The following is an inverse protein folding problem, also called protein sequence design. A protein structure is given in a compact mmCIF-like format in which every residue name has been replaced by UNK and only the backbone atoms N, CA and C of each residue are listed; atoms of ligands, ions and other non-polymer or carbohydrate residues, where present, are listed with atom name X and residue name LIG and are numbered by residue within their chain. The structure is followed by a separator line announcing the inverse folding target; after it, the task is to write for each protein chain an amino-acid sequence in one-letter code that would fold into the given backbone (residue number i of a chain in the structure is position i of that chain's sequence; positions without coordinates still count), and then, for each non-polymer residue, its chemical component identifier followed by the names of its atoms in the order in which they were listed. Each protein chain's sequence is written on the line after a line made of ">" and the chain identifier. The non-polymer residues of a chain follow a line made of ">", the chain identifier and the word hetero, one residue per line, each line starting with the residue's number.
data_IF_179493731918
#
_entry.id   IF_179493731918
#
_cell.length_a   1.000
_cell.length_b   1.000
_cell.length_c   1.000
_cell.angle_alpha   90.00
_cell.angle_beta   90.00
_cell.angle_gamma   90.00
#
_symmetry.space_group_name_H-M   'P 1'
#
loop_
_entity.id
_entity.type
_entity.pdbx_description
1 polymer ?
#
# COMPACT_ATOMS: atom_id res chain seq x y z
N UNK A 1 -27.92 13.66 10.97
CA UNK A 1 -26.98 12.98 9.88
C UNK A 1 -26.29 11.41 9.98
N UNK A 2 -25.30 11.22 10.90
CA UNK A 2 -24.85 9.77 11.38
C UNK A 2 -25.52 8.78 12.04
N UNK A 3 -26.75 9.61 12.31
CA UNK A 3 -27.54 8.63 13.07
C UNK A 3 -28.61 8.40 12.47
N UNK A 4 -28.82 9.05 11.14
CA UNK A 4 -30.19 8.85 10.38
C UNK A 4 -29.70 7.89 9.32
N UNK A 5 -28.62 7.86 8.71
CA UNK A 5 -28.51 6.61 7.48
C UNK A 5 -28.40 5.08 8.30
N UNK A 6 -28.52 5.05 9.61
CA UNK A 6 -27.95 3.97 10.72
C UNK A 6 -29.62 2.83 10.42
N UNK A 7 -30.66 4.12 10.59
CA UNK A 7 -32.22 3.55 11.03
C UNK A 7 -33.03 2.74 10.14
N UNK A 8 -32.51 2.47 9.13
CA UNK A 8 -33.29 1.47 8.02
C UNK A 8 -32.79 0.27 7.20
N UNK A 9 -31.69 -0.42 8.70
CA UNK A 9 -31.04 -1.69 8.00
C UNK A 9 -31.74 -3.03 9.05
N UNK A 10 -32.40 -4.43 8.30
CA UNK A 10 -33.05 -5.13 9.33
C UNK A 10 -31.89 -5.70 9.76
N UNK A 11 -32.37 -6.54 10.62
CA UNK A 11 -31.10 -7.16 11.23
C UNK A 11 -29.60 -7.36 10.78
N UNK A 12 -28.49 -7.12 11.41
CA UNK A 12 -27.59 -7.59 10.95
C UNK A 12 -27.24 -8.54 10.88
N UNK A 13 -26.57 -8.58 9.56
CA UNK A 13 -25.96 -9.91 9.09
C UNK A 13 -24.77 -10.52 10.01
N UNK A 14 -24.70 -11.66 9.72
CA UNK A 14 -23.53 -12.00 10.73
C UNK A 14 -22.38 -11.91 10.44
N UNK A 15 -21.42 -11.99 11.32
CA UNK A 15 -20.47 -11.16 11.22
C UNK A 15 -19.57 -12.53 10.74
N UNK A 16 -18.99 -12.64 9.65
CA UNK A 16 -18.40 -13.65 9.27
C UNK A 16 -16.94 -13.31 9.54
N UNK A 17 -16.20 -14.03 8.73
CA UNK A 17 -14.70 -13.73 8.49
C UNK A 17 -14.73 -13.23 7.21
N UNK A 18 -15.58 -14.04 6.14
CA UNK A 18 -15.91 -13.17 4.86
C UNK A 18 -15.89 -12.12 4.61
N UNK A 19 -16.65 -11.50 6.13
CA UNK A 19 -16.93 -10.13 5.62
C UNK A 19 -15.61 -9.00 6.36
N UNK A 20 -14.86 -9.91 7.31
CA UNK A 20 -13.33 -9.16 7.49
C UNK A 20 -12.78 -9.01 6.49
N UNK A 21 -12.67 -10.02 6.19
CA UNK A 21 -11.37 -10.59 4.78
C UNK A 21 -12.24 -9.10 3.81
N UNK A 22 -13.18 -9.18 3.35
CA UNK A 22 -13.74 -7.84 2.58
C UNK A 22 -13.06 -6.42 3.21
N UNK A 23 -13.66 -5.90 4.58
CA UNK A 23 -13.17 -4.76 5.16
C UNK A 23 -11.64 -4.80 4.94
N UNK A 24 -10.35 -5.47 4.94
CA UNK A 24 -9.55 -5.96 4.93
C UNK A 24 -8.42 -5.70 3.79
N UNK A 25 -9.35 -5.51 2.70
CA UNK A 25 -9.10 -5.63 1.36
C UNK A 25 -7.50 -6.33 0.75
N UNK A 26 -7.05 -7.66 1.42
CA UNK A 26 -6.16 -8.80 1.00
C UNK A 26 -5.29 -8.01 -0.58
N UNK A 27 -5.85 -8.00 -1.29
CA UNK A 27 -5.25 -7.40 -2.61
C UNK A 27 -4.65 -6.45 -2.86
N UNK A 28 -4.38 -5.21 -1.69
CA UNK A 28 -3.62 -4.19 -1.24
C UNK A 28 -2.61 -4.59 -0.48
N UNK A 29 -2.54 -6.07 -0.13
CA UNK A 29 -1.59 -6.19 1.06
C UNK A 29 -0.32 -6.52 0.29
N UNK A 30 -0.37 -6.29 -0.97
CA UNK A 30 0.97 -6.70 -1.89
C UNK A 30 1.71 -5.41 -1.19
N UNK A 31 1.61 -4.05 -1.45
CA UNK A 31 1.96 -2.80 -0.89
C UNK A 31 2.84 -2.88 0.48
N UNK A 32 2.29 -3.88 1.30
CA UNK A 32 3.07 -4.16 2.55
C UNK A 32 4.34 -5.35 2.53
N UNK A 33 3.69 -6.85 1.68
CA UNK A 33 4.31 -7.91 1.92
C UNK A 33 5.79 -7.92 0.43
N UNK A 34 5.72 -7.21 -0.55
CA UNK A 34 7.12 -7.00 -1.44
C UNK A 34 8.21 -6.13 -0.69
N UNK A 35 7.49 -4.71 -0.13
CA UNK A 35 8.85 -4.23 0.62
C UNK A 35 9.29 -5.08 1.98
N UNK A 36 8.47 -5.64 2.44
CA UNK A 36 9.00 -6.67 3.70
C UNK A 36 10.06 -7.66 3.31
N UNK A 37 9.47 -8.22 2.41
CA UNK A 37 10.42 -9.53 1.51
C UNK A 37 11.44 -8.71 1.01
N UNK A 38 11.66 -7.77 0.40
CA UNK A 38 13.12 -7.14 -0.37
C UNK A 38 13.43 -7.03 0.99
N UNK A 39 13.21 -5.45 1.79
CA UNK A 39 13.78 -5.32 2.66
C UNK A 39 14.69 -6.66 3.72
N UNK A 40 14.07 -7.53 3.80
CA UNK A 40 14.59 -8.64 4.35
C UNK A 40 14.92 -9.33 3.82
N UNK A 41 15.28 -9.39 2.82
CA UNK A 41 16.54 -9.99 1.62
C UNK A 41 17.75 -9.07 1.35
N UNK A 42 17.49 -8.12 1.33
CA UNK A 42 19.04 -7.37 1.40
C UNK A 42 19.55 -7.07 2.73
N UNK A 43 18.60 -7.47 3.89
CA UNK A 43 19.18 -7.08 5.20
C UNK A 43 19.61 -8.97 5.52
N UNK A 44 19.15 -9.86 5.01
CA UNK A 44 19.81 -10.69 5.08
C UNK A 44 21.45 -11.40 4.87
N UNK A 45 21.35 -10.57 3.71
CA UNK A 45 22.83 -10.57 2.92
C UNK A 45 23.62 -9.70 3.88
N UNK A 46 23.22 -8.35 4.69
CA UNK A 46 24.54 -7.28 5.11
C UNK A 46 24.54 -8.39 6.10
N UNK A 47 23.54 -9.02 7.02
CA UNK A 47 23.83 -9.47 8.49
C UNK A 47 23.60 -10.89 8.92
N UNK A 48 23.31 -11.81 8.04
CA UNK A 48 22.59 -12.79 8.30
C UNK A 48 20.98 -13.03 8.26
N UNK A 49 20.48 -13.94 8.46
CA UNK A 49 18.39 -14.11 7.93
C UNK A 49 18.54 -14.35 9.54
N UNK A 50 17.29 -13.86 9.91
CA UNK A 50 16.39 -13.97 11.30
C UNK A 50 15.66 -14.04 10.78
N UNK A 51 14.67 -14.92 10.48
CA UNK A 51 13.27 -15.68 10.09
C UNK A 51 12.38 -15.17 11.13
N UNK A 52 12.61 -15.25 12.26
CA UNK A 52 11.47 -14.88 13.56
C UNK A 52 11.31 -13.21 13.21
N UNK A 53 12.38 -12.64 12.80
CA UNK A 53 12.21 -11.30 13.32
C UNK A 53 11.60 -10.43 11.54
N UNK A 54 11.65 -11.15 10.64
CA UNK A 54 11.09 -10.91 9.32
C UNK A 54 10.04 -11.19 9.59
N UNK A 55 9.36 -12.14 10.08
CA UNK A 55 8.17 -12.88 10.35
C UNK A 55 7.29 -11.88 11.02
N UNK A 56 7.85 -11.53 12.28
CA UNK A 56 7.07 -10.25 12.92
C UNK A 56 7.55 -9.13 12.32
N UNK A 57 8.70 -8.62 11.16
CA UNK A 57 8.33 -7.72 11.15
C UNK A 57 6.94 -7.72 9.79
N UNK A 58 6.55 -8.64 9.23
CA UNK A 58 5.51 -8.81 8.07
C UNK A 58 4.71 -9.18 8.27
N UNK A 59 4.09 -9.46 9.75
CA UNK A 59 2.86 -9.29 10.30
C UNK A 59 2.33 -8.05 11.31
N UNK A 60 3.35 -6.87 11.48
CA UNK A 60 3.75 -5.78 12.09
C UNK A 60 3.20 -5.21 10.71
N UNK A 61 3.65 -4.88 9.86
CA UNK A 61 3.69 -4.12 8.54
C UNK A 61 2.32 -4.57 7.48
N UNK A 62 1.67 -6.12 7.58
CA UNK A 62 0.07 -5.99 7.60
C UNK A 62 -0.51 -5.77 8.14
N UNK A 63 -0.06 -5.88 9.89
CA UNK A 63 -1.49 -5.45 10.80
C UNK A 63 -1.64 -3.61 11.09
N UNK A 64 -0.27 -2.98 10.68
CA UNK A 64 -0.56 -1.33 10.53
C UNK A 64 -0.62 -1.10 8.97
N UNK A 65 -1.20 -2.09 8.06
CA UNK A 65 -1.53 -1.43 6.63
C UNK A 65 -3.65 -2.17 6.72
N UNK A 66 -3.22 -3.05 7.79
CA UNK A 66 -4.79 -3.50 7.55
C UNK A 66 -5.94 -2.44 8.74
N UNK A 67 -5.01 -1.64 9.21
CA UNK A 67 -5.79 -0.82 10.41
C UNK A 67 -5.52 0.44 9.63
N UNK A 68 -4.76 0.73 8.88
CA UNK A 68 -5.11 2.02 7.57
C UNK A 68 -5.97 2.03 6.98
N UNK A 69 -6.49 1.03 6.26
CA UNK A 69 -7.65 0.51 5.56
C UNK A 69 -8.84 0.29 6.69
N UNK A 70 -9.05 0.05 7.39
CA UNK A 70 -10.22 0.41 8.13
C UNK A 70 -10.47 1.51 8.46
N UNK A 71 -9.44 2.00 9.43
CA UNK A 71 -9.93 3.15 9.59
C UNK A 71 -9.79 4.39 8.64
N UNK A 72 -9.54 3.97 7.29
CA UNK A 72 -9.56 4.88 6.27
C UNK A 72 -10.94 4.60 5.86
N UNK A 73 -11.86 3.27 5.76
CA UNK A 73 -13.12 3.16 5.51
C UNK A 73 -14.19 3.75 6.41
N UNK A 74 -13.55 4.19 7.55
CA UNK A 74 -14.38 4.09 8.74
C UNK A 74 -14.49 6.30 8.58
N UNK A 75 -13.64 6.87 8.35
CA UNK A 75 -13.33 8.04 7.72
C UNK A 75 -14.18 8.86 6.62
N UNK A 76 -13.94 7.59 5.39
CA UNK A 76 -14.34 7.93 4.15
C UNK A 76 -15.55 7.88 4.47
N UNK A 77 -15.98 6.78 4.82
CA UNK A 77 -17.34 6.84 5.19
C UNK A 77 -18.42 7.86 5.70
N UNK A 78 -17.79 7.96 6.85
CA UNK A 78 -18.19 9.60 7.85
C UNK A 78 -17.93 11.32 7.05
N UNK A 79 -16.96 10.52 6.17
CA UNK A 79 -17.13 11.98 5.45
C UNK A 79 -18.01 12.14 4.09
N UNK A 80 -18.51 10.98 3.53
CA UNK A 80 -19.56 11.15 2.57
C UNK A 80 -18.64 10.42 0.94
N UNK A 81 -17.24 10.29 1.48
CA UNK A 81 -16.54 9.68 0.40
C UNK A 81 -16.97 8.38 -0.34
N UNK A 82 -17.34 7.75 0.54
CA UNK A 82 -17.87 6.26 0.16
C UNK A 82 -19.24 5.95 0.26
N UNK A 83 -19.88 5.56 -1.02
CA UNK A 83 -21.36 5.70 -1.25
C UNK A 83 -21.37 4.53 -2.05
N UNK A 84 -22.80 4.44 -2.34
CA UNK A 84 -23.58 2.79 -2.85
C UNK A 84 -22.69 3.20 -4.40
N UNK A 85 -22.54 3.67 -5.09
CA UNK A 85 -22.17 4.39 -6.28
C UNK A 85 -20.58 4.45 -6.79
N UNK A 86 -19.87 4.19 -5.88
CA UNK A 86 -18.43 4.03 -5.43
C UNK A 86 -17.65 2.69 -5.63
N UNK A 87 -16.26 2.75 -6.29
CA UNK A 87 -15.80 1.34 -6.19
C UNK A 87 -15.03 1.43 -5.31
N UNK A 88 -14.14 2.74 -4.94
CA UNK A 88 -12.73 2.18 -3.84
C UNK A 88 -13.04 1.79 -2.25
N UNK A 89 -14.63 1.89 -1.72
CA UNK A 89 -14.83 1.39 -0.55
C UNK A 89 -14.24 -0.66 -0.27
N UNK A 90 -13.95 -1.16 0.81
CA UNK A 90 -14.72 -2.29 1.21
C UNK A 90 -16.12 -2.70 0.60
N UNK A 91 -16.86 -1.75 0.55
CA UNK A 91 -18.55 -1.62 0.97
C UNK A 91 -19.05 -2.49 2.00
N UNK A 92 -17.87 -2.32 2.88
CA UNK A 92 -18.88 -3.12 4.53
C UNK A 92 -19.46 -2.26 4.87
N UNK A 93 -19.47 -0.72 5.12
CA UNK A 93 -20.04 -0.12 5.87
C UNK A 93 -21.02 0.93 4.99
N UNK A 94 -20.77 0.89 3.66
CA UNK A 94 -21.92 1.37 2.49
C UNK A 94 -23.41 0.26 2.84
N UNK A 95 -22.88 -1.05 2.57
CA UNK A 95 -23.99 -2.16 2.31
C UNK A 95 -24.31 -2.99 3.62
N UNK A 96 -24.40 -1.98 4.96
CA UNK A 96 -24.36 -2.02 6.05
C UNK A 96 -24.02 -3.36 6.86
N UNK A 97 -23.12 -3.85 6.40
CA UNK A 97 -22.42 -5.76 6.87
C UNK A 97 -21.29 -5.31 8.52
N UNK A 98 -21.02 -4.08 8.50
CA UNK A 98 -20.63 -4.20 9.91
C UNK A 98 -20.86 -2.38 9.84
N UNK A 99 -20.77 -2.46 10.72
CA UNK A 99 -21.11 -0.78 11.81
C UNK A 99 -19.89 -0.18 11.58
N UNK A 100 -19.81 1.23 11.41
CA UNK A 100 -18.31 1.88 11.76
C UNK A 100 -18.10 1.95 12.91
N UNK A 101 -18.05 2.05 14.33
CA UNK A 101 -17.88 1.37 15.56
C UNK A 101 -17.30 -0.20 15.32
N UNK A 102 -17.26 -1.19 14.91
CA UNK A 102 -16.48 -1.92 14.69
C UNK A 102 -15.69 -2.18 13.55
N UNK A 103 -15.52 -1.37 12.51
CA UNK A 103 -14.61 -1.21 11.32
C UNK A 103 -13.70 -0.47 12.53
N UNK A 104 -13.85 0.71 12.88
CA UNK A 104 -12.84 1.56 13.59
C UNK A 104 -12.25 0.91 15.52
N UNK A 105 -13.02 0.01 15.54
CA UNK A 105 -12.30 -0.76 17.17
C UNK A 105 -11.35 -1.86 16.11
N UNK A 106 -11.63 -2.66 14.76
CA UNK A 106 -10.92 -3.69 14.71
C UNK A 106 -9.64 -3.03 14.05
N UNK A 107 -9.93 -1.50 13.31
CA UNK A 107 -8.73 -0.59 12.84
C UNK A 107 -7.91 -0.21 14.35
N UNK A 108 -8.52 -0.30 14.99
CA UNK A 108 -7.44 0.08 16.32
C UNK A 108 -6.69 -1.17 16.87
N UNK A 109 -7.51 -2.56 16.98
CA UNK A 109 -6.39 -4.04 17.27
C UNK A 109 -5.79 -4.11 16.38
N UNK A 110 -5.71 -4.34 14.70
CA UNK A 110 -4.36 -4.29 14.09
C UNK A 110 -3.75 -2.71 14.40
N UNK A 111 -4.33 -1.52 15.07
CA UNK A 111 -2.79 -1.12 15.29
C UNK A 111 -2.16 -1.10 16.72
N UNK A 112 -3.02 -2.16 17.40
CA UNK A 112 -2.21 -2.42 18.57
C UNK A 112 -1.32 -3.80 18.53
N UNK A 113 -1.54 -4.72 17.44
CA UNK A 113 -0.91 -5.67 17.09
C UNK A 113 0.72 -5.02 16.20
N UNK A 114 0.82 -4.24 15.32
CA UNK A 114 1.24 -3.60 14.67
C UNK A 114 1.94 -2.80 15.81
N UNK A 115 1.85 -2.15 16.95
CA UNK A 115 3.04 -1.51 17.93
C UNK A 115 3.23 -2.93 18.71
N UNK A 116 2.63 -4.11 19.38
CA UNK A 116 2.88 -4.97 20.11
C UNK A 116 4.08 -5.79 19.06
N UNK A 117 4.29 -5.32 18.19
CA UNK A 117 5.66 -6.48 17.05
C UNK A 117 6.47 -4.84 16.93
N UNK A 118 6.06 -3.98 16.97
CA UNK A 118 7.12 -3.06 16.84
C UNK A 118 7.97 -2.81 18.47
N UNK A 119 6.90 -2.78 19.26
CA UNK A 119 7.30 -3.02 20.97
C UNK A 119 8.37 -4.09 20.63
N UNK A 120 8.01 -5.15 20.47
CA UNK A 120 9.52 -6.30 20.67
C UNK A 120 10.89 -6.20 19.55
N UNK A 121 10.18 -5.85 18.56
CA UNK A 121 11.34 -5.53 17.47
C UNK A 121 12.31 -4.12 18.18
N UNK A 122 11.81 -3.44 18.99
CA UNK A 122 12.74 -2.55 19.30
C UNK A 122 13.38 -2.91 20.60
N UNK A 123 12.95 -4.18 21.67
CA UNK A 123 13.61 -4.62 22.16
C UNK A 123 15.24 -5.51 21.88
N UNK A 124 15.06 -6.02 20.52
CA UNK A 124 16.12 -6.76 19.69
C UNK A 124 16.84 -6.17 18.96
N UNK A 125 16.42 -4.78 18.23
CA UNK A 125 17.10 -4.18 17.14
C UNK A 125 17.46 -2.95 17.73
N UNK A 126 16.96 -2.09 19.17
CA UNK A 126 17.20 -0.90 18.91
C UNK A 126 16.40 0.51 18.75
N UNK A 127 16.46 1.48 19.07
CA UNK A 127 15.79 2.82 18.79
C UNK A 127 15.66 3.42 17.45
N UNK A 128 16.56 2.79 16.21
CA UNK A 128 16.14 2.95 15.10
C UNK A 128 14.63 2.47 14.63
N UNK A 129 14.10 1.55 15.12
CA UNK A 129 12.91 0.56 14.77
C UNK A 129 12.05 1.54 15.64
N UNK A 130 12.15 2.54 16.53
CA UNK A 130 11.02 3.50 17.14
C UNK A 130 11.12 4.62 16.07
N UNK A 131 11.84 4.50 15.50
CA UNK A 131 11.49 6.01 14.60
C UNK A 131 10.65 5.55 13.58
N UNK A 132 11.34 4.51 12.73
CA UNK A 132 10.57 4.11 11.73
C UNK A 132 9.08 3.64 12.08
N UNK A 133 8.88 3.45 12.81
CA UNK A 133 7.51 2.81 14.04
C UNK A 133 6.54 3.87 14.07
N UNK A 134 7.21 4.81 14.62
CA UNK A 134 6.42 6.52 15.06
C UNK A 134 5.98 6.62 13.64
N UNK A 135 6.91 7.19 12.99
CA UNK A 135 6.72 7.82 11.24
C UNK A 135 5.73 6.74 10.56
N UNK A 136 5.67 5.63 10.32
CA UNK A 136 4.38 4.35 10.32
C UNK A 136 3.64 4.74 11.10
N UNK A 137 3.14 5.11 12.10
CA UNK A 137 1.80 4.82 12.44
C UNK A 137 0.98 6.04 12.59
N UNK A 138 2.04 7.70 12.85
CA UNK A 138 1.67 8.71 12.36
C UNK A 138 1.16 8.98 11.05
N UNK A 139 1.94 8.31 9.78
CA UNK A 139 2.15 8.09 8.55
C UNK A 139 0.44 7.41 8.36
N UNK A 140 0.31 6.74 9.09
CA UNK A 140 -1.02 5.69 7.98
C UNK A 140 -1.96 6.23 9.29
N UNK A 141 -2.15 6.91 10.34
CA UNK A 141 -3.71 7.43 11.21
C UNK A 141 -3.19 8.93 10.53
N UNK A 142 -2.72 9.70 10.04
CA UNK A 142 -3.00 11.12 9.46
C UNK A 142 -3.07 10.95 8.17
N UNK A 143 -3.28 9.61 7.70
CA UNK A 143 -3.08 9.33 5.89
C UNK A 143 -5.04 9.67 5.68
N UNK A 144 -6.04 9.47 6.52
CA UNK A 144 -7.53 9.42 6.63
C UNK A 144 -7.94 10.53 7.91
N UNK A 145 -7.13 10.36 8.68
CA UNK A 145 -7.37 10.69 9.95
C UNK A 145 -7.58 12.54 10.26
N UNK A 146 -8.96 13.10 10.65
CA UNK A 146 -8.93 14.63 10.95
C UNK A 146 -7.61 14.91 12.35
N UNK A 147 -7.44 16.30 12.03
CA UNK A 147 -7.61 17.42 10.93
C UNK A 147 -6.35 17.14 9.81
N UNK A 148 -5.73 16.42 10.02
CA UNK A 148 -4.17 16.29 8.92
C UNK A 148 -5.04 15.42 7.57
N UNK A 149 -5.24 14.26 7.84
CA UNK A 149 -6.28 13.71 6.42
C UNK A 149 -5.58 14.04 5.32
N UNK A 150 -3.77 14.12 5.05
CA UNK A 150 -3.34 14.82 3.79
C UNK A 150 -3.64 14.02 2.60
N UNK A 151 -4.53 12.26 2.52
CA UNK A 151 -5.08 12.07 1.29
C UNK A 151 -5.74 13.12 0.80
N UNK A 152 -6.59 13.89 1.53
CA UNK A 152 -7.78 14.51 0.89
C UNK A 152 -7.04 16.25 0.47
N UNK A 153 -6.06 16.04 0.38
CA UNK A 153 -5.09 17.43 0.27
C UNK A 153 -3.64 17.31 -0.89
N UNK A 154 -4.14 16.63 -1.54
CA UNK A 154 -2.97 15.92 -2.38
C UNK A 154 -1.68 15.68 -2.27
N UNK A 155 -1.55 15.03 -1.67
CA UNK A 155 -0.24 14.19 -1.06
C UNK A 155 -0.01 12.82 -0.16
N UNK A 156 -1.56 12.33 -0.86
CA UNK A 156 -1.73 10.67 -0.61
C UNK A 156 -0.27 9.71 -1.48
N UNK A 157 -0.60 10.08 -2.48
CA UNK A 157 0.70 9.35 -3.76
C UNK A 157 1.66 9.88 -3.15
N UNK A 158 2.64 10.76 -2.60
CA UNK A 158 3.90 11.00 -1.88
C UNK A 158 4.25 10.72 -0.69
N UNK A 159 3.13 10.08 0.09
CA UNK A 159 3.03 9.71 1.46
C UNK A 159 3.10 8.01 1.46
N UNK A 160 2.38 7.23 0.32
CA UNK A 160 2.44 6.19 0.14
C UNK A 160 3.55 5.75 -0.81
N UNK A 161 4.23 6.56 -1.75
CA UNK A 161 5.47 6.19 -2.29
C UNK A 161 6.41 5.70 -1.24
N UNK A 162 6.55 6.81 0.06
CA UNK A 162 7.59 7.42 0.94
C UNK A 162 7.51 6.27 2.27
N UNK A 163 6.25 6.19 2.60
CA UNK A 163 5.90 4.86 3.73
C UNK A 163 5.93 3.35 3.34
N UNK A 164 5.33 2.85 1.99
CA UNK A 164 5.11 1.77 1.35
C UNK A 164 6.53 1.30 0.50
N UNK A 165 7.04 2.27 0.10
CA UNK A 165 7.99 2.05 -0.43
C UNK A 165 9.71 2.02 0.37
N UNK A 166 10.41 3.17 0.03
CA UNK A 166 11.84 3.48 0.59
C UNK A 166 11.95 2.80 2.43
N UNK A 167 10.84 3.65 3.27
CA UNK A 167 11.11 3.28 4.45
C UNK A 167 10.31 1.98 4.93
N UNK A 168 9.45 1.12 4.11
CA UNK A 168 8.96 0.13 4.83
C UNK A 168 9.89 -0.98 4.29
N UNK A 169 10.70 -1.19 3.63
CA UNK A 169 11.99 -1.71 3.25
C UNK A 169 13.44 -1.38 3.92
N UNK A 170 13.29 -0.07 4.07
CA UNK A 170 14.47 0.16 4.91
C UNK A 170 13.84 -0.46 6.66
N UNK A 171 12.58 -0.23 6.86
CA UNK A 171 12.11 -1.18 7.95
C UNK A 171 12.61 -2.43 8.21
N UNK A 172 12.08 -3.31 7.32
CA UNK A 172 12.44 -4.54 7.17
C UNK A 172 14.17 -5.33 7.22
N UNK A 173 15.17 -3.96 6.43
CA UNK A 173 16.27 -3.99 6.33
C UNK A 173 16.68 -4.06 7.93
N UNK A 174 16.48 -3.09 8.72
CA UNK A 174 16.87 -2.60 9.95
C UNK A 174 16.48 -4.01 11.32
N UNK A 175 15.37 -4.23 10.58
CA UNK A 175 14.72 -5.62 11.34
C UNK A 175 15.97 -6.60 11.54
N UNK A 176 16.66 -7.06 9.81
CA UNK A 176 17.37 -7.65 9.82
C UNK A 176 18.71 -7.60 10.37
N UNK A 177 19.35 -6.56 10.21
CA UNK A 177 20.82 -5.93 10.53
C UNK A 177 20.85 -4.79 11.56
N UNK A 178 19.55 -4.80 12.59
CA UNK A 178 19.99 -3.66 13.60
C UNK A 178 20.85 -2.37 12.95
N UNK A 179 21.19 -1.97 12.21
CA UNK A 179 21.19 -0.71 11.39
C UNK A 179 20.53 0.15 10.15
N UNK A 180 20.54 1.18 10.12
CA UNK A 180 19.99 1.57 8.99
C UNK A 180 21.29 1.55 7.63
N UNK A 181 20.70 1.45 6.58
CA UNK A 181 21.66 1.75 5.64
C UNK A 181 20.91 3.19 4.66
N UNK A 182 21.48 3.07 3.64
CA UNK A 182 21.04 4.08 2.22
C UNK A 182 20.43 3.09 1.38
N UNK A 183 21.42 1.82 0.49
CA UNK A 183 20.91 0.97 0.05
C UNK A 183 19.78 0.75 -0.11
N UNK A 184 18.78 0.23 0.49
CA UNK A 184 17.81 -0.62 0.83
C UNK A 184 16.54 0.90 0.28
N UNK A 185 17.12 2.17 0.44
CA UNK A 185 16.03 3.14 -0.22
C UNK A 185 16.09 3.43 -1.59
N UNK A 186 17.76 3.27 -2.29
CA UNK A 186 17.28 3.30 -3.25
C UNK A 186 16.98 2.07 -4.41
N UNK A 187 17.47 0.51 -3.48
CA UNK A 187 16.60 -0.46 -3.97
C UNK A 187 15.33 -0.76 -4.31
N UNK A 188 14.48 0.22 -3.22
CA UNK A 188 12.85 0.21 -3.02
C UNK A 188 12.41 1.15 -3.74
N UNK A 189 13.05 1.97 -4.85
CA UNK A 189 12.09 2.58 -5.54
C UNK A 189 11.66 2.06 -6.87
N UNK A 190 11.78 1.13 -7.12
CA UNK A 190 10.80 0.56 -8.30
C UNK A 190 9.42 -0.28 -7.35
N UNK A 191 9.69 -0.90 -6.46
CA UNK A 191 8.88 -0.99 -5.94
C UNK A 191 7.65 0.07 -4.75
N UNK A 192 8.36 1.41 -4.69
CA UNK A 192 8.04 2.42 -4.46
C UNK A 192 6.82 3.49 -5.50
N UNK A 193 7.06 2.92 -6.41
CA UNK A 193 6.51 3.49 -7.70
C UNK A 193 5.38 2.62 -8.00
N UNK A 194 5.71 1.31 -8.50
CA UNK A 194 4.14 0.35 -8.17
C UNK A 194 3.71 0.48 -7.17
N UNK A 195 3.96 0.45 -6.10
CA UNK A 195 2.60 0.57 -5.02
C UNK A 195 1.86 1.90 -5.20
N UNK A 196 2.57 3.10 -5.58
CA UNK A 196 1.90 4.35 -6.09
C UNK A 196 1.34 4.55 -7.09
N UNK A 197 1.19 3.58 -8.02
CA UNK A 197 0.57 3.10 -9.39
C UNK A 197 -0.87 2.51 -8.87
N UNK A 198 -0.77 1.43 -7.56
CA UNK A 198 -1.61 1.35 -7.10
C UNK A 198 -2.75 2.28 -6.34
N UNK A 199 -2.64 3.09 -5.92
CA UNK A 199 -3.10 4.42 -5.24
C UNK A 199 -3.53 5.57 -6.24
N UNK A 200 -2.30 5.58 -7.16
CA UNK A 200 -2.93 6.47 -8.02
C UNK A 200 -3.70 5.90 -9.35
N UNK A 201 -4.12 4.86 -9.53
CA UNK A 201 -5.14 4.15 -10.13
C UNK A 201 -6.57 3.91 -9.65
N UNK A 202 -6.54 3.82 -8.34
CA UNK A 202 -7.55 4.33 -7.46
C UNK A 202 -8.52 5.98 -7.73
N UNK A 203 -7.23 6.73 -7.17
CA UNK A 203 -7.66 8.11 -7.09
C UNK A 203 -7.91 8.51 -8.87
N UNK A 204 -7.39 7.84 -10.22
CA UNK A 204 -7.78 8.04 -11.23
C UNK A 204 -9.36 7.75 -11.18
N UNK A 205 -9.99 6.14 -10.94
CA UNK A 205 -10.96 6.16 -11.19
C UNK A 205 -11.72 7.02 -10.28
N UNK A 206 -11.56 7.65 -8.99
CA UNK A 206 -12.67 8.02 -7.95
C UNK A 206 -12.50 9.72 -8.29
N UNK A 207 -11.81 9.90 -9.04
CA UNK A 207 -12.02 11.41 -9.66
C UNK A 207 -13.45 11.81 -9.55
N UNK A 208 -14.06 11.40 -10.10
CA UNK A 208 -15.65 12.23 -10.46
C UNK A 208 -16.33 12.31 -8.80
N UNK A 209 -16.11 11.13 -8.60
CA UNK A 209 -16.61 10.87 -6.90
C UNK A 209 -16.41 11.63 -5.60
N UNK A 210 -14.94 11.35 -5.67
CA UNK A 210 -13.84 12.24 -4.57
C UNK A 210 -13.99 13.67 -4.96
N UNK A 211 -14.74 14.23 -6.03
CA UNK A 211 -14.59 15.63 -6.45
C UNK A 211 -16.20 15.78 -5.78
N UNK A 212 -17.09 15.56 -5.28
CA UNK A 212 -18.79 15.59 -4.78
C UNK A 212 -17.89 15.79 -3.71
N UNK A 213 -17.28 15.03 -2.81
CA UNK A 213 -16.51 14.83 -1.60
C UNK A 213 -16.02 15.93 -1.02
N UNK A 214 -15.58 16.58 -2.07
CA UNK A 214 -14.98 18.03 -1.95
C UNK A 214 -12.94 17.74 -1.13
N UNK A 215 -13.06 16.33 -1.88
CA UNK A 215 -11.43 16.19 -1.46
C UNK A 215 -10.62 16.33 -2.01
N UNK A 216 -9.28 16.31 -2.36
CA UNK A 216 -8.41 16.66 -4.11
C UNK A 216 -7.68 15.77 -3.59
N UNK A 217 -7.02 14.95 -4.76
CA UNK A 217 -5.88 13.98 -5.16
C UNK A 217 -5.24 14.85 -5.89
N UNK A 218 -3.91 13.98 -6.76
CA UNK A 218 -3.04 14.61 -7.44
C UNK A 218 -3.50 14.14 -8.77
N UNK A 219 -4.03 13.24 -8.82
CA UNK A 219 -5.01 12.83 -9.86
C UNK A 219 -6.22 13.73 -10.67
N UNK A 220 -6.65 14.52 -9.67
CA UNK A 220 -7.39 15.51 -10.09
C UNK A 220 -6.49 17.00 -10.30
N UNK A 221 -5.77 17.19 -9.87
CA UNK A 221 -4.82 18.36 -9.70
C UNK A 221 -4.41 18.24 -11.19
N UNK A 222 -3.88 17.01 -11.67
CA UNK A 222 -3.64 16.49 -13.17
C UNK A 222 -4.24 16.64 -14.42
N UNK A 223 -5.53 16.14 -13.68
CA UNK A 223 -7.10 15.79 -14.50
C UNK A 223 -6.30 14.74 -15.45
N UNK A 224 -7.47 14.39 -15.85
CA UNK A 224 -7.55 12.83 -16.67
C UNK A 224 -6.16 12.73 -17.69
N UNK A 225 -5.94 13.51 -18.56
CA UNK A 225 -4.78 13.12 -19.17
C UNK A 225 -3.39 13.37 -18.50
N UNK A 226 -3.19 13.74 -17.84
CA UNK A 226 -1.86 14.05 -16.91
C UNK A 226 -2.07 13.13 -15.54
N UNK A 227 -3.33 12.83 -15.26
CA UNK A 227 -3.21 11.16 -14.10
C UNK A 227 -2.83 9.72 -14.81
N UNK A 228 -3.21 9.40 -16.01
CA UNK A 228 -2.77 8.80 -17.59
C UNK A 228 -1.53 9.19 -17.51
N UNK A 229 -0.82 9.89 -17.72
CA UNK A 229 0.32 10.31 -17.75
C UNK A 229 1.67 10.22 -16.95
N UNK A 230 1.00 10.22 -15.35
CA UNK A 230 1.66 9.60 -14.17
C UNK A 230 1.64 8.36 -14.05
N UNK A 231 0.32 7.81 -13.93
CA UNK A 231 -0.31 6.23 -14.07
C UNK A 231 1.50 5.58 -14.91
N UNK A 232 1.42 5.56 -16.15
CA UNK A 232 2.01 5.57 -17.37
C UNK A 232 3.86 5.54 -16.74
N UNK A 233 4.00 7.33 -16.28
CA UNK A 233 5.51 6.97 -15.54
C UNK A 233 5.88 6.58 -14.35
N UNK A 234 4.83 6.42 -13.68
CA UNK A 234 5.16 5.45 -12.62
C UNK A 234 5.70 3.66 -12.86
N UNK A 235 4.75 3.44 -13.62
CA UNK A 235 4.90 2.03 -13.93
C UNK A 235 5.70 2.02 -14.82
N UNK A 236 6.14 2.29 -15.90
CA UNK A 236 7.79 2.56 -16.99
C UNK A 236 8.81 3.12 -15.78
N UNK A 237 8.53 3.59 -15.31
CA UNK A 237 9.63 4.49 -14.15
C UNK A 237 10.09 3.00 -13.28
N UNK A 238 9.44 2.05 -13.23
CA UNK A 238 9.65 1.17 -12.04
C UNK A 238 10.29 0.01 -13.16
N UNK A 239 10.15 -0.06 -14.49
CA UNK A 239 10.98 -1.05 -15.06
C UNK A 239 12.42 -0.40 -15.62
N UNK A 240 12.41 0.88 -15.62
CA UNK A 240 13.36 2.23 -15.97
C UNK A 240 14.59 2.07 -14.78
N UNK A 241 13.69 2.04 -13.68
CA UNK A 241 14.75 2.33 -12.19
C UNK A 241 15.28 0.90 -12.18
N UNK A 242 14.80 -0.42 -12.33
CA UNK A 242 15.14 -1.77 -12.46
C UNK A 242 16.60 -1.99 -13.06
N UNK A 243 16.66 -1.50 -14.62
CA UNK A 243 17.09 -1.76 -15.87
C UNK A 243 18.42 -0.80 -15.12
N UNK A 244 18.25 0.53 -14.77
CA UNK A 244 19.32 1.40 -13.67
C UNK A 244 19.92 0.91 -13.50
N UNK A 245 19.36 0.02 -12.33
CA UNK A 245 19.96 -0.15 -10.99
C UNK A 245 21.48 -1.41 -11.55
N UNK A 246 20.60 -2.52 -11.85
CA UNK A 246 21.48 -3.49 -12.67
C UNK A 246 22.55 -3.12 -13.51
N UNK A 247 22.60 -2.12 -14.57
CA UNK A 247 23.35 -1.40 -15.18
C UNK A 247 24.40 -0.46 -14.56
N UNK A 248 24.35 0.11 -13.71
CA UNK A 248 24.86 0.51 -12.39
C UNK A 248 25.99 -0.89 -11.28
N UNK A 249 25.38 -1.56 -11.58
CA UNK A 249 25.70 -2.86 -11.06
C UNK A 249 25.51 -3.12 -9.63
N UNK A 250 24.46 -2.35 -9.08
CA UNK A 250 23.57 -1.89 -7.63
C UNK A 250 22.77 -3.45 -7.10
N UNK A 251 22.20 -3.96 -8.16
CA UNK A 251 21.75 -5.22 -7.87
C UNK A 251 22.19 -6.62 -9.36
N UNK A 252 21.43 -7.57 -8.85
CA UNK A 252 22.04 -8.55 -9.68
C UNK A 252 21.44 -8.68 -11.07
N UNK A 253 22.15 -8.69 -12.55
CA UNK A 253 21.25 -8.77 -13.58
C UNK A 253 20.35 -10.34 -13.13
N UNK A 254 19.99 -10.95 -12.53
CA UNK A 254 18.70 -11.51 -12.20
C UNK A 254 17.54 -11.32 -12.10
N UNK A 255 17.82 -9.52 -11.17
CA UNK A 255 16.65 -8.42 -11.34
C UNK A 255 15.90 -8.16 -12.41
N UNK A 256 16.46 -8.28 -13.34
CA UNK A 256 15.67 -8.32 -14.48
C UNK A 256 14.85 -9.48 -15.25
N UNK A 257 14.79 -10.27 -14.05
CA UNK A 257 13.27 -11.27 -13.97
C UNK A 257 11.97 -10.58 -13.76
N UNK A 258 11.79 -9.59 -13.24
CA UNK A 258 10.79 -8.57 -13.26
C UNK A 258 10.48 -7.95 -14.81
N UNK A 259 11.27 -7.94 -15.61
CA UNK A 259 10.57 -7.70 -17.16
C UNK A 259 9.86 -9.20 -17.93
N UNK A 260 9.63 -9.66 -17.05
CA UNK A 260 8.43 -11.07 -17.69
C UNK A 260 7.38 -10.41 -17.44
N UNK A 261 7.44 -9.52 -16.54
CA UNK A 261 6.16 -8.77 -15.86
C UNK A 261 5.42 -8.31 -16.65
N UNK A 262 6.22 -7.34 -17.87
CA UNK A 262 5.85 -6.79 -18.84
C UNK A 262 4.22 -6.92 -19.79
N UNK A 263 3.94 -7.71 -20.10
CA UNK A 263 2.70 -7.63 -20.36
C UNK A 263 1.54 -7.98 -19.67
N UNK A 264 1.58 -7.46 -18.69
CA UNK A 264 0.74 -7.45 -17.50
C UNK A 264 1.01 -5.86 -17.22
N UNK A 265 1.98 -5.77 -17.53
CA UNK A 265 2.21 -4.04 -17.38
C UNK A 265 1.29 -3.37 -18.60
N UNK A 266 1.13 -3.83 -19.89
CA UNK A 266 1.01 -3.11 -21.26
C UNK A 266 -0.64 -3.95 -21.15
N UNK A 267 -1.13 -4.37 -20.39
CA UNK A 267 -2.83 -4.90 -20.51
C UNK A 267 -2.98 -3.73 -19.49
N UNK A 268 -2.34 -3.41 -18.42
CA UNK A 268 -3.03 -2.34 -17.05
C UNK A 268 -2.87 -0.53 -18.17
N UNK A 269 -1.68 -0.75 -18.44
CA UNK A 269 -1.33 0.80 -19.75
C UNK A 269 -2.46 0.93 -20.64
N UNK A 270 -3.30 -0.46 -21.23
CA UNK A 270 -3.79 -0.16 -22.01
C UNK A 270 -5.53 -0.09 -21.82
N UNK A 271 -5.83 -0.97 -21.08
CA UNK A 271 -7.22 -0.33 -19.82
C UNK A 271 -7.25 1.20 -19.36
N UNK A 272 -6.10 1.85 -18.87
CA UNK A 272 -6.08 2.85 -17.98
C UNK A 272 -6.39 3.85 -19.28
N UNK A 273 -5.67 4.24 -20.56
CA UNK A 273 -5.63 4.50 -21.61
C UNK A 273 -6.76 4.61 -22.41
N UNK A 274 -7.68 3.85 -22.32
CA UNK A 274 -9.47 3.22 -22.93
C UNK A 274 -10.18 3.12 -22.29
N UNK A 275 -9.40 3.52 -20.87
CA UNK A 275 -10.93 3.59 -20.12
C UNK A 275 -11.82 5.39 -20.08
N UNK A 276 -12.77 5.30 -20.61
CA UNK A 276 -13.62 6.30 -20.77
C UNK A 276 -14.58 6.80 -19.98
N UNK A 277 -15.12 5.35 -19.21
CA UNK A 277 -15.71 5.65 -17.81
C UNK A 277 -15.18 4.93 -16.81
N UNK A 278 -15.84 5.50 -15.61
CA UNK A 278 -15.28 5.50 -14.33
C UNK A 278 -15.09 3.55 -13.63
N UNK A 279 -16.26 2.82 -14.49
CA UNK A 279 -16.80 1.59 -14.28
C UNK A 279 -16.05 0.99 -14.97
N UNK A 280 -14.84 1.12 -16.08
CA UNK A 280 -13.89 0.33 -16.70
C UNK A 280 -12.75 0.06 -16.11
N UNK A 281 -12.08 1.50 -14.94
CA UNK A 281 -11.52 1.40 -14.34
C UNK A 281 -12.06 0.22 -12.60
N UNK A 282 -12.94 0.20 -12.78
CA UNK A 282 -13.20 -0.56 -11.26
C UNK A 282 -12.53 -1.74 -10.65
N UNK A 283 -11.13 -1.90 -11.56
CA UNK A 283 -10.29 -3.18 -11.39
C UNK A 283 -8.99 -2.41 -11.33
N UNK A 284 -8.59 -1.38 -11.90
CA UNK A 284 -7.33 -0.94 -12.13
C UNK A 284 -6.39 -1.74 -10.85
N UNK A 285 -6.95 -0.67 -9.88
CA UNK A 285 -6.16 -0.87 -8.47
C UNK A 285 -5.76 -2.15 -8.11
N UNK A 286 -6.71 -2.93 -8.02
CA UNK A 286 -6.47 -4.60 -8.08
C UNK A 286 -5.35 -5.11 -9.16
N UNK A 287 -6.18 -4.56 -10.34
CA UNK A 287 -5.04 -4.99 -11.42
C UNK A 287 -3.57 -4.66 -11.24
N UNK A 288 -3.03 -3.29 -10.91
CA UNK A 288 -2.09 -2.76 -10.46
C UNK A 288 -1.33 -3.68 -9.41
N UNK A 289 -2.41 -3.75 -7.84
CA UNK A 289 -1.13 -4.47 -7.28
C UNK A 289 -1.30 -5.76 -7.51
N UNK A 290 -1.68 -6.92 -8.73
CA UNK A 290 -0.84 -8.14 -9.32
C UNK A 290 0.04 -7.99 -9.60
N UNK A 291 0.75 -6.58 -10.51
CA UNK A 291 1.37 -6.28 -11.09
C UNK A 291 2.83 -6.43 -10.16
N UNK A 292 2.13 -5.37 -9.05
CA UNK A 292 3.08 -5.08 -7.82
C UNK A 292 3.69 -6.14 -7.35
N UNK A 293 3.32 -6.99 -6.75
CA UNK A 293 3.46 -8.37 -6.34
C UNK A 293 4.41 -8.92 -7.42
N UNK A 294 3.80 -9.49 -8.46
CA UNK A 294 4.64 -10.27 -9.19
C UNK A 294 5.93 -9.51 -9.72
N UNK A 295 6.11 -8.46 -10.14
CA UNK A 295 7.41 -7.90 -10.46
C UNK A 295 7.99 -7.69 -9.39
N UNK A 296 7.93 -7.02 -8.12
CA UNK A 296 8.32 -7.17 -7.04
C UNK A 296 8.89 -8.28 -6.19
N UNK A 297 7.83 -9.46 -6.41
CA UNK A 297 8.66 -11.02 -6.13
C UNK A 297 9.73 -11.40 -6.82
N UNK A 298 9.82 -11.38 -8.39
CA UNK A 298 10.55 -11.56 -9.17
C UNK A 298 11.90 -10.82 -9.07
N UNK A 299 12.25 -9.00 -8.88
CA UNK A 299 12.98 -8.52 -8.81
C UNK A 299 13.74 -9.26 -7.21
N UNK A 300 12.42 -9.56 -6.39
CA UNK A 300 13.37 -9.59 -4.83
C UNK A 300 14.40 -10.77 -4.90
N UNK A 301 13.76 -12.65 -5.88
CA UNK A 301 14.31 -13.45 -5.84
C UNK A 301 15.15 -13.39 -6.36
N UNK A 302 15.45 -12.48 -8.19
CA UNK A 302 16.60 -12.10 -8.36
C UNK A 302 17.09 -11.50 -8.18
N UNK A 303 17.26 -10.32 -7.03
CA UNK A 303 18.19 -9.92 -6.25
C UNK A 303 19.03 -10.80 -5.34
N UNK A 304 18.10 -11.89 -4.87
CA UNK A 304 18.75 -13.01 -3.63
C UNK A 304 19.53 -13.96 -4.56
N UNK A 305 19.14 -14.35 -5.89
CA UNK A 305 19.68 -15.82 -6.13
C UNK A 305 21.19 -14.95 -6.88
N UNK A 306 21.04 -13.75 -7.09
CA UNK A 306 22.19 -13.47 -7.48
C UNK A 306 23.52 -13.11 -6.49
N UNK A 307 22.93 -12.98 -5.26
CA UNK A 307 23.82 -13.28 -3.91
C UNK A 307 24.61 -14.85 -3.78
N UNK A 308 23.58 -15.84 -3.90
CA UNK A 308 24.10 -16.99 -3.60
C UNK A 308 24.74 -17.43 -5.16
N UNK A 309 24.74 -17.55 -6.03
CA UNK A 309 25.48 -17.66 -7.11
C UNK A 309 26.25 -16.93 -7.52
#
# INVERSE_FOLDING_TARGET
>A
MVAEQVRGLATPPPRTAKTWLQALRPFSFTASIVPVLLGTVLGAFAAGFHPLFGAIALVGAMAIHASANLIADYYDFRAGVDADDTYGSSGVLTGGLLTPQEVFLGGLVAMALAVAAGAYLVTVRGSTIVVLGLIGLIGAYSYTARPLGYKYRALGDFGIFTLFGPLMVLGAYVVQTGRPDWMPLVIAVPVGFLVTAILHANNLRDMPFDRRAGIRTIAMLLGRSGARGMYAGLVLGAYLVVIGLVAARVVSPLALAALLTVPIAARNLKLVFRASEPAELAMADVMTAQLHMMFGVLMTVGVALGHVL
#
